data_IF_385977018738
#
_entry.id   IF_385977018738
#
_cell.length_a   1.000
_cell.length_b   1.000
_cell.length_c   1.000
_cell.angle_alpha   90.00
_cell.angle_beta   90.00
_cell.angle_gamma   90.00
#
_symmetry.space_group_name_H-M   'P 1'
#
loop_
_entity.id
_entity.type
_entity.pdbx_description
1 polymer ?
#
# COMPACT_ATOMS: atom_id res chain seq x y z
N UNK A 1 17.96 5.03 25.22
CA UNK A 1 17.86 5.61 26.18
C UNK A 1 19.84 6.36 26.21
N UNK A 2 19.64 7.23 25.98
CA UNK A 2 20.79 8.07 26.21
C UNK A 2 22.03 7.82 27.28
N UNK A 3 23.28 7.44 27.45
CA UNK A 3 23.33 7.54 29.05
C UNK A 3 25.07 8.11 28.43
N UNK A 4 25.50 9.62 28.82
CA UNK A 4 26.10 9.90 28.79
C UNK A 4 26.55 10.77 30.33
N UNK A 5 27.21 10.45 30.53
CA UNK A 5 27.60 10.70 32.17
C UNK A 5 28.73 12.27 31.86
N UNK A 6 29.12 12.66 30.58
CA UNK A 6 29.51 14.53 30.91
C UNK A 6 28.48 15.13 30.34
N UNK A 7 28.05 15.47 31.69
CA UNK A 7 27.24 16.59 31.31
C UNK A 7 27.72 17.72 31.36
N UNK A 8 28.89 18.55 31.51
CA UNK A 8 29.50 20.19 31.22
C UNK A 8 30.00 19.97 30.34
N UNK A 9 30.07 19.36 28.70
CA UNK A 9 30.15 19.67 27.51
C UNK A 9 29.20 18.95 26.82
N UNK A 10 28.68 19.89 25.26
CA UNK A 10 27.58 19.60 24.91
C UNK A 10 26.18 18.70 25.09
N UNK A 11 26.13 18.86 26.50
CA UNK A 11 24.82 18.56 27.30
C UNK A 11 23.89 18.72 26.10
N UNK A 12 23.28 19.35 25.02
CA UNK A 12 22.53 19.31 23.87
C UNK A 12 22.45 18.52 23.36
N UNK A 13 21.51 17.66 22.64
CA UNK A 13 21.48 16.72 21.31
C UNK A 13 20.18 16.58 21.12
N UNK A 14 20.45 16.40 19.32
CA UNK A 14 18.93 16.11 18.29
C UNK A 14 18.72 14.55 18.23
N UNK A 15 18.20 14.28 18.72
CA UNK A 15 17.47 12.62 18.05
C UNK A 15 16.53 13.02 17.02
N UNK A 16 17.10 11.89 16.42
CA UNK A 16 16.35 11.96 14.95
C UNK A 16 15.97 10.57 14.40
N UNK A 17 14.77 9.96 14.40
CA UNK A 17 13.94 9.12 14.18
C UNK A 17 13.85 8.73 12.80
N UNK A 18 14.41 8.11 11.80
CA UNK A 18 14.23 7.45 10.32
C UNK A 18 13.67 6.49 10.31
N UNK A 19 12.64 6.18 9.38
CA UNK A 19 12.22 5.07 8.97
C UNK A 19 12.19 5.10 7.44
N UNK A 20 12.39 3.52 6.99
CA UNK A 20 12.99 3.46 5.62
C UNK A 20 13.63 4.68 5.18
N UNK A 21 14.71 5.47 5.40
CA UNK A 21 14.97 6.71 5.50
C UNK A 21 14.92 7.89 5.35
N UNK A 22 13.54 8.04 5.63
CA UNK A 22 12.38 9.08 6.22
C UNK A 22 12.67 9.69 7.51
N UNK A 23 13.47 11.18 7.55
CA UNK A 23 12.88 11.06 8.95
C UNK A 23 11.07 11.39 9.28
N UNK A 24 10.71 10.22 10.22
CA UNK A 24 9.52 10.93 11.30
C UNK A 24 9.67 11.84 12.15
N UNK A 25 10.65 12.15 13.36
CA UNK A 25 10.68 12.60 14.32
C UNK A 25 11.78 12.76 14.52
N UNK A 26 12.38 14.25 15.16
CA UNK A 26 13.49 15.02 15.67
C UNK A 26 13.05 15.92 16.93
N UNK A 27 13.66 15.47 18.00
CA UNK A 27 13.74 16.06 19.49
C UNK A 27 15.37 16.20 19.58
N UNK A 28 15.27 17.78 20.01
CA UNK A 28 15.96 18.08 20.58
C UNK A 28 16.00 17.95 22.22
N UNK A 29 16.89 17.74 23.24
CA UNK A 29 16.51 17.09 24.57
C UNK A 29 18.10 17.95 24.99
N UNK A 30 18.35 17.74 26.37
CA UNK A 30 19.32 18.29 26.97
C UNK A 30 19.56 17.73 28.62
N UNK A 31 20.95 17.33 28.31
CA UNK A 31 21.18 16.11 29.43
C UNK A 31 22.49 16.85 30.42
N UNK A 32 20.68 16.87 31.85
CA UNK A 32 21.75 17.78 32.51
C UNK A 32 22.09 16.56 33.78
N UNK A 33 21.40 15.13 33.83
CA UNK A 33 21.72 14.50 34.82
C UNK A 33 22.65 13.47 34.15
N UNK A 34 22.89 13.14 33.19
CA UNK A 34 23.80 11.92 32.55
C UNK A 34 23.30 10.64 32.29
N UNK A 35 22.01 10.70 32.25
CA UNK A 35 21.04 10.15 31.64
C UNK A 35 19.59 10.63 31.16
N UNK A 36 19.51 10.68 29.72
CA UNK A 36 18.11 11.14 29.11
C UNK A 36 17.49 10.21 28.30
N UNK A 37 16.03 9.63 28.92
CA UNK A 37 14.83 9.21 27.80
C UNK A 37 14.15 9.97 27.00
N UNK A 38 14.47 9.74 25.78
CA UNK A 38 13.32 10.16 24.93
C UNK A 38 12.52 9.23 24.28
N UNK A 39 11.53 9.79 24.08
CA UNK A 39 10.41 9.42 24.10
C UNK A 39 9.82 9.36 22.63
N UNK A 40 10.22 8.28 21.89
CA UNK A 40 10.30 8.46 20.07
C UNK A 40 8.87 6.97 19.75
N UNK A 41 8.16 7.88 19.10
CA UNK A 41 6.98 7.10 18.37
C UNK A 41 6.78 8.20 17.02
N UNK A 42 6.17 6.91 16.57
CA UNK A 42 5.52 7.06 14.75
C UNK A 42 4.72 6.28 14.56
N UNK A 43 3.45 6.85 13.49
CA UNK A 43 2.60 6.11 12.88
C UNK A 43 3.19 5.08 11.22
N UNK A 44 2.98 3.96 11.46
CA UNK A 44 3.04 3.39 10.06
C UNK A 44 1.97 3.23 9.45
N UNK A 45 1.60 4.29 8.14
CA UNK A 45 0.57 3.86 7.28
C UNK A 45 0.00 2.38 6.92
N UNK A 46 -1.61 2.57 7.23
CA UNK A 46 -1.85 0.95 6.40
C UNK A 46 -2.13 0.73 5.26
N UNK A 47 -1.76 1.44 4.38
CA UNK A 47 -1.33 0.90 2.91
C UNK A 47 -0.07 0.20 2.68
N UNK A 48 0.64 0.43 3.90
CA UNK A 48 2.42 -0.12 3.70
C UNK A 48 2.01 -1.33 4.02
N UNK A 49 2.85 -2.08 2.71
CA UNK A 49 2.86 -3.74 2.64
C UNK A 49 4.19 -3.88 2.70
N UNK A 50 5.44 -3.27 3.25
CA UNK A 50 6.20 -3.71 3.22
C UNK A 50 6.62 -4.86 4.94
N UNK A 51 6.99 -5.56 4.45
CA UNK A 51 7.03 -7.05 5.72
C UNK A 51 8.06 -6.55 6.70
N UNK A 52 9.08 -5.83 6.27
CA UNK A 52 10.56 -5.19 6.94
C UNK A 52 11.05 -4.12 6.78
N UNK A 53 10.77 -2.72 7.52
CA UNK A 53 11.33 -1.69 7.75
C UNK A 53 12.13 -1.01 8.67
N UNK A 54 13.11 -0.60 7.81
CA UNK A 54 14.47 0.20 8.96
C UNK A 54 13.97 1.51 9.50
N UNK A 55 14.62 0.93 10.94
CA UNK A 55 14.64 2.14 12.27
C UNK A 55 15.67 2.60 11.89
N UNK A 56 16.40 3.84 12.00
CA UNK A 56 17.51 4.16 12.37
C UNK A 56 17.29 5.41 13.00
N UNK A 57 18.14 5.41 14.14
CA UNK A 57 17.89 6.27 15.26
C UNK A 57 19.33 7.02 15.36
N UNK A 58 19.32 8.58 14.59
CA UNK A 58 20.87 9.17 14.89
C UNK A 58 20.34 10.30 16.07
N UNK A 59 21.71 10.18 16.88
CA UNK A 59 21.41 11.03 18.22
C UNK A 59 22.88 11.72 17.25
N UNK A 60 22.52 13.54 17.43
CA UNK A 60 23.73 14.23 16.71
C UNK A 60 24.24 15.45 18.10
N UNK A 61 25.01 15.63 18.78
CA UNK A 61 25.64 16.76 19.30
C UNK A 61 26.52 17.75 18.29
N UNK A 62 26.98 19.03 19.18
CA UNK A 62 28.00 19.96 18.08
C UNK A 62 29.04 19.29 17.64
N UNK A 63 29.78 18.39 18.55
CA UNK A 63 31.17 17.67 18.22
C UNK A 63 31.22 16.02 17.71
N UNK A 64 29.87 15.51 17.82
CA UNK A 64 29.98 13.66 17.66
C UNK A 64 28.38 13.71 16.84
N UNK A 65 28.18 12.53 16.63
CA UNK A 65 27.05 11.81 15.68
C UNK A 65 27.09 10.23 16.31
N UNK A 66 26.06 9.77 16.72
CA UNK A 66 26.01 8.09 16.86
C UNK A 66 24.76 8.17 16.29
N UNK A 67 24.79 6.91 15.84
CA UNK A 67 23.57 6.04 15.22
C UNK A 67 23.29 4.45 15.55
N UNK A 68 21.85 4.42 15.65
CA UNK A 68 21.73 3.03 15.79
C UNK A 68 20.57 2.62 15.06
N UNK A 69 20.89 1.44 14.61
CA UNK A 69 19.49 0.73 13.66
C UNK A 69 18.96 -0.68 13.86
N UNK A 70 17.98 -0.67 13.86
CA UNK A 70 16.96 -1.39 14.29
C UNK A 70 16.20 -2.01 12.93
N UNK A 71 15.77 -3.55 12.75
CA UNK A 71 14.73 -3.38 11.77
C UNK A 71 13.48 -4.67 12.52
N UNK A 72 12.27 -3.53 11.78
CA UNK A 72 11.13 -4.54 12.42
C UNK A 72 10.23 -5.15 11.70
N UNK A 73 9.51 -6.11 11.93
CA UNK A 73 8.95 -6.29 10.81
C UNK A 73 7.17 -6.14 11.03
N UNK A 74 6.62 -5.50 10.07
CA UNK A 74 5.55 -5.23 9.83
C UNK A 74 4.39 -6.15 9.27
N UNK A 75 3.88 -6.81 10.22
CA UNK A 75 2.80 -7.17 9.78
C UNK A 75 0.95 -6.90 9.72
N UNK A 76 0.94 -6.53 8.61
CA UNK A 76 -0.53 -5.41 8.36
C UNK A 76 -1.27 -6.55 7.46
N UNK A 77 -2.36 -7.20 7.93
CA UNK A 77 -3.14 -7.63 7.30
C UNK A 77 -3.82 -6.92 6.50
N UNK A 78 -3.82 -6.63 4.81
CA UNK A 78 -4.45 -6.19 4.06
C UNK A 78 -5.56 -6.29 4.39
N UNK A 79 -6.51 -5.06 5.13
CA UNK A 79 -7.87 -5.24 5.05
C UNK A 79 -8.14 -4.62 3.80
N UNK A 80 -8.40 -6.09 2.64
CA UNK A 80 -8.96 -5.66 1.26
C UNK A 80 -9.97 -5.11 1.47
N UNK A 81 -9.66 -3.43 1.48
CA UNK A 81 -10.56 -2.17 1.23
C UNK A 81 -11.99 -2.97 0.11
N UNK A 82 -11.57 -3.50 -0.19
CA UNK A 82 -12.55 -4.71 -1.70
C UNK A 82 -13.73 -4.94 -1.10
N UNK A 83 -13.76 -5.72 0.68
CA UNK A 83 -15.06 -6.27 0.96
C UNK A 83 -16.03 -5.39 2.04
N UNK A 84 -15.78 -4.28 2.03
CA UNK A 84 -16.87 -3.52 2.47
C UNK A 84 -17.60 -2.38 1.71
N UNK A 85 -17.44 -2.87 0.20
CA UNK A 85 -18.49 -2.34 -0.73
C UNK A 85 -18.61 -3.56 -1.30
N UNK A 86 -20.18 -4.28 -1.09
CA UNK A 86 -20.53 -4.95 -1.93
C UNK A 86 -20.88 -5.37 -3.23
N UNK A 87 -19.75 -4.58 -4.05
CA UNK A 87 -19.77 -4.62 -5.49
C UNK A 87 -19.15 -5.81 -5.42
N UNK A 88 -19.79 -6.58 -6.11
CA UNK A 88 -19.96 -8.14 -6.75
C UNK A 88 -19.17 -7.69 -8.22
N UNK A 89 -17.66 -8.31 -7.97
CA UNK A 89 -16.89 -7.95 -9.48
C UNK A 89 -18.31 -8.47 -10.67
N UNK A 90 -18.63 -7.50 -11.26
CA UNK A 90 -19.90 -7.72 -12.55
C UNK A 90 -18.94 -8.13 -13.90
N UNK A 91 -18.40 -9.30 -13.58
CA UNK A 91 -17.51 -10.16 -15.02
C UNK A 91 -19.26 -10.45 -16.02
N UNK A 92 -20.12 -9.27 -16.26
CA UNK A 92 -21.04 -9.22 -16.99
C UNK A 92 -21.54 -8.38 -18.30
N UNK A 93 -19.74 -7.74 -18.75
CA UNK A 93 -19.49 -7.33 -19.69
C UNK A 93 -19.44 -8.37 -20.91
N UNK A 94 -18.97 -9.43 -20.71
CA UNK A 94 -18.33 -10.58 -21.73
C UNK A 94 -19.36 -11.04 -22.43
N UNK A 95 -20.04 -11.58 -21.39
CA UNK A 95 -21.49 -12.75 -21.82
C UNK A 95 -22.22 -12.39 -22.99
N UNK A 96 -22.62 -10.77 -22.44
CA UNK A 96 -23.85 -10.20 -23.43
C UNK A 96 -23.58 -10.20 -24.62
N UNK A 97 -22.26 -9.49 -24.95
CA UNK A 97 -21.74 -9.68 -26.21
C UNK A 97 -22.02 -10.86 -27.09
N UNK A 98 -21.49 -12.35 -26.77
CA UNK A 98 -21.67 -13.33 -27.21
C UNK A 98 -23.16 -13.84 -27.47
N UNK A 99 -23.52 -13.58 -26.34
CA UNK A 99 -25.21 -13.71 -26.63
C UNK A 99 -25.84 -12.95 -28.13
N UNK A 100 -25.61 -11.67 -27.88
CA UNK A 100 -25.78 -11.57 -29.05
C UNK A 100 -25.48 -11.19 -30.74
N UNK A 101 -23.95 -11.59 -30.59
CA UNK A 101 -23.77 -11.95 -31.98
C UNK A 101 -24.47 -13.69 -32.24
N UNK A 102 -24.59 -14.45 -31.46
CA UNK A 102 -25.16 -16.30 -31.41
C UNK A 102 -26.87 -15.93 -32.04
N UNK A 103 -27.55 -14.72 -31.51
CA UNK A 103 -28.67 -14.29 -31.82
C UNK A 103 -28.87 -13.51 -33.49
N UNK A 104 -27.72 -13.28 -33.52
CA UNK A 104 -27.93 -12.36 -34.97
C UNK A 104 -27.46 -13.15 -36.00
N UNK A 105 -26.91 -13.92 -35.92
CA UNK A 105 -26.65 -15.64 -36.67
C UNK A 105 -27.73 -16.15 -36.85
N UNK A 106 -28.55 -16.65 -35.82
CA UNK A 106 -29.32 -17.55 -36.04
C UNK A 106 -30.76 -16.55 -37.12
N UNK A 107 -30.79 -15.03 -36.65
CA UNK A 107 -31.85 -14.86 -37.66
C UNK A 107 -31.60 -14.58 -38.82
N UNK A 108 -29.95 -14.52 -39.26
CA UNK A 108 -29.75 -14.50 -40.54
C UNK A 108 -29.91 -16.09 -41.47
N UNK A 109 -29.81 -17.03 -40.58
CA UNK A 109 -29.83 -18.33 -40.90
C UNK A 109 -31.43 -18.56 -41.38
N UNK A 110 -32.28 -18.18 -40.43
CA UNK A 110 -33.69 -18.24 -40.66
C UNK A 110 -34.47 -17.36 -41.71
N UNK A 111 -33.68 -16.16 -42.22
CA UNK A 111 -34.14 -15.78 -43.56
C UNK A 111 -33.97 -16.45 -44.50
N UNK A 112 -32.49 -16.90 -44.63
CA UNK A 112 -32.12 -17.34 -45.88
C UNK A 112 -32.90 -19.23 -46.07
N UNK A 113 -33.09 -19.45 -44.57
CA UNK A 113 -34.25 -20.70 -44.82
C UNK A 113 -35.92 -20.28 -45.55
N UNK A 114 -36.34 -19.14 -45.04
CA UNK A 114 -37.37 -18.37 -45.83
C UNK A 114 -37.66 -18.17 -47.20
N UNK A 115 -36.54 -17.56 -47.38
CA UNK A 115 -36.08 -17.78 -48.99
C UNK A 115 -36.01 -18.77 -49.61
N UNK A 116 -35.51 -19.81 -49.59
CA UNK A 116 -34.89 -20.81 -50.24
C UNK A 116 -36.27 -21.74 -50.10
N UNK A 117 -37.35 -21.44 -49.11
CA UNK A 117 -38.55 -22.63 -48.80
C UNK A 117 -39.29 -21.64 -50.16
N UNK A 118 -39.13 -20.64 -49.93
CA UNK A 118 -40.26 -19.78 -51.17
C UNK A 118 -39.42 -20.16 -52.28
N UNK A 119 -38.58 -20.04 -52.67
CA UNK A 119 -37.79 -20.15 -53.96
C UNK A 119 -38.59 -21.73 -54.21
N UNK A 120 -38.25 -22.74 -53.38
CA UNK A 120 -38.78 -24.18 -53.93
C UNK A 120 -40.03 -23.94 -54.24
N UNK A 121 -41.07 -23.12 -53.68
CA UNK A 121 -42.13 -22.85 -53.29
C UNK A 121 -42.79 -22.54 -55.28
N UNK A 122 -42.11 -21.62 -55.38
CA UNK A 122 -42.63 -21.00 -57.06
C UNK A 122 -41.93 -21.63 -57.62
N UNK A 123 -41.00 -22.35 -57.59
CA UNK A 123 -40.75 -23.44 -58.60
C UNK A 123 -40.91 -24.86 -58.89
N UNK A 124 -41.82 -25.21 -58.16
CA UNK A 124 -42.94 -26.62 -58.16
C UNK A 124 -44.28 -26.00 -59.04
#
# INVERSE_FOLDING_TARGET
>A
VINDPDTNFDNKFTVSLFYNDKVKKTITSTNDAGLVRVPLDFTIPTTETNTTAEIKIVVTTPTESSEKLTNINIYQDVIASDSATGKIATKKAKKKTALVAVLCVLAVIAVVVAVVVIILWLRK
#
